data_IF_130968375907
#
_entry.id   IF_130968375907
#
_cell.length_a   1.000
_cell.length_b   1.000
_cell.length_c   1.000
_cell.angle_alpha   90.00
_cell.angle_beta   90.00
_cell.angle_gamma   90.00
#
_symmetry.space_group_name_H-M   'P 1'
#
loop_
_entity.id
_entity.type
_entity.pdbx_description
1 polymer ?
#
# COMPACT_ATOMS: atom_id res chain seq x y z
N UNK A 1 32.44 41.53 -21.61
CA UNK A 1 31.52 40.77 -20.37
C UNK A 1 32.48 40.92 -18.86
N UNK A 2 31.92 40.58 -17.51
CA UNK A 2 32.18 40.88 -16.66
C UNK A 2 33.02 39.10 -16.37
N UNK A 3 34.30 39.40 -15.70
CA UNK A 3 35.07 37.98 -15.58
C UNK A 3 34.74 36.90 -14.62
N UNK A 4 33.47 37.09 -13.66
CA UNK A 4 32.79 36.43 -13.21
C UNK A 4 31.42 35.77 -13.26
N UNK A 5 31.42 36.30 -14.54
CA UNK A 5 29.65 35.70 -15.54
C UNK A 5 31.05 34.69 -16.21
N UNK A 6 31.89 35.07 -17.05
CA UNK A 6 32.89 34.13 -17.81
C UNK A 6 33.48 32.82 -17.23
N UNK A 7 33.91 33.11 -15.97
CA UNK A 7 34.17 31.89 -14.80
C UNK A 7 33.18 30.92 -14.58
N UNK A 8 32.09 31.54 -14.44
CA UNK A 8 30.84 30.49 -13.83
C UNK A 8 30.23 29.36 -15.25
N UNK A 9 30.78 30.19 -16.74
CA UNK A 9 30.69 29.33 -17.63
C UNK A 9 31.71 28.40 -18.50
N UNK A 10 32.99 28.97 -17.71
CA UNK A 10 34.28 27.99 -18.30
C UNK A 10 33.82 26.63 -18.15
N UNK A 11 33.60 25.68 -17.49
CA UNK A 11 33.30 24.00 -17.38
C UNK A 11 32.16 23.96 -18.51
N UNK A 12 30.92 24.40 -18.67
CA UNK A 12 29.99 24.45 -19.73
C UNK A 12 30.62 24.80 -21.12
N UNK A 13 31.90 25.80 -21.25
CA UNK A 13 32.41 26.07 -22.50
C UNK A 13 33.28 24.56 -22.78
N UNK A 14 34.28 24.56 -22.18
CA UNK A 14 35.12 23.39 -21.68
C UNK A 14 34.19 22.19 -22.46
N UNK A 15 33.22 21.94 -21.86
CA UNK A 15 31.78 20.73 -21.83
C UNK A 15 31.43 20.77 -23.86
N UNK A 16 31.42 22.13 -24.50
CA UNK A 16 30.67 21.93 -25.48
C UNK A 16 29.05 22.18 -25.10
N UNK A 17 29.05 22.58 -23.67
CA UNK A 17 26.78 22.37 -23.44
C UNK A 17 26.93 24.17 -23.95
N UNK A 18 27.35 24.88 -24.20
CA UNK A 18 27.08 26.46 -24.53
C UNK A 18 26.40 26.78 -25.80
N UNK A 19 24.90 27.52 -25.37
CA UNK A 19 24.97 28.27 -27.05
C UNK A 19 25.60 28.11 -27.87
N UNK A 20 25.87 28.57 -29.17
CA UNK A 20 26.52 29.16 -29.85
C UNK A 20 26.62 30.46 -30.11
N UNK A 21 25.62 31.31 -29.58
CA UNK A 21 26.02 32.80 -28.86
C UNK A 21 26.21 32.93 -28.07
N UNK A 22 26.52 32.48 -26.84
CA UNK A 22 27.20 32.65 -25.97
C UNK A 22 28.69 32.12 -25.94
N UNK A 23 28.93 30.89 -26.40
CA UNK A 23 30.57 30.16 -27.01
C UNK A 23 31.24 31.60 -27.41
N UNK A 24 30.56 32.09 -28.53
CA UNK A 24 31.43 33.65 -29.09
C UNK A 24 31.79 34.27 -28.53
N UNK A 25 30.59 34.60 -27.48
CA UNK A 25 30.88 35.55 -26.04
C UNK A 25 32.29 35.65 -25.38
N UNK A 26 32.20 34.10 -24.96
CA UNK A 26 33.42 33.67 -24.36
C UNK A 26 34.24 33.40 -24.87
N UNK A 27 34.35 33.33 -26.27
CA UNK A 27 35.82 32.70 -26.82
C UNK A 27 36.56 34.28 -27.21
N UNK A 28 35.61 35.50 -27.35
CA UNK A 28 35.97 37.03 -27.49
C UNK A 28 36.72 37.17 -25.82
N UNK A 29 36.24 36.80 -25.05
CA UNK A 29 36.82 37.39 -23.37
C UNK A 29 37.97 36.34 -23.37
N UNK A 30 37.90 35.13 -23.49
CA UNK A 30 39.25 34.53 -23.46
C UNK A 30 40.47 35.06 -24.66
N UNK A 31 39.78 35.83 -25.63
CA UNK A 31 41.56 36.79 -26.38
C UNK A 31 41.89 37.75 -25.62
N UNK A 32 41.25 38.20 -24.44
CA UNK A 32 41.51 39.93 -24.05
C UNK A 32 41.43 39.88 -22.50
N UNK A 33 41.48 38.21 -21.81
CA UNK A 33 41.38 38.33 -20.32
C UNK A 33 42.67 36.95 -20.23
N UNK A 34 43.60 36.93 -19.69
CA UNK A 34 44.55 36.30 -19.58
C UNK A 34 44.09 35.61 -17.78
N UNK A 35 43.43 36.47 -17.33
CA UNK A 35 42.91 35.56 -15.70
C UNK A 35 41.74 34.89 -16.03
N UNK A 36 41.13 34.76 -16.87
CA UNK A 36 39.68 33.79 -17.25
C UNK A 36 40.63 32.35 -18.31
N UNK A 37 42.05 33.03 -19.09
CA UNK A 37 42.72 32.15 -19.92
C UNK A 37 43.59 30.95 -18.91
N UNK A 38 43.98 31.46 -17.73
CA UNK A 38 44.45 30.62 -16.47
C UNK A 38 43.60 30.12 -16.08
N UNK A 39 42.01 30.20 -15.85
CA UNK A 39 41.16 29.73 -15.40
C UNK A 39 40.71 28.25 -16.17
N UNK A 40 40.94 28.74 -17.04
CA UNK A 40 40.34 27.67 -18.59
C UNK A 40 41.09 26.48 -18.54
N UNK A 41 42.57 26.88 -18.59
CA UNK A 41 43.78 26.19 -18.26
C UNK A 41 44.24 25.44 -17.44
N UNK A 42 43.85 25.72 -15.99
CA UNK A 42 43.57 24.77 -14.90
C UNK A 42 42.50 24.04 -15.12
N UNK A 43 41.33 23.88 -15.69
CA UNK A 43 40.62 23.07 -15.96
C UNK A 43 40.62 22.14 -16.48
N UNK A 44 41.68 22.48 -17.56
CA UNK A 44 42.58 21.24 -18.46
C UNK A 44 43.07 20.60 -17.94
N UNK A 45 44.00 21.19 -17.02
CA UNK A 45 45.15 20.65 -16.77
C UNK A 45 44.43 19.04 -15.16
N UNK A 46 43.16 19.85 -14.50
CA UNK A 46 42.40 18.85 -14.05
C UNK A 46 42.09 17.76 -14.72
N UNK A 47 41.24 17.88 -15.92
CA UNK A 47 41.00 16.64 -16.46
C UNK A 47 42.17 16.01 -16.73
N UNK A 48 43.11 16.42 -17.56
CA UNK A 48 44.44 15.85 -17.35
C UNK A 48 44.97 14.77 -16.76
N UNK A 49 44.42 15.05 -15.43
CA UNK A 49 44.92 14.16 -14.45
C UNK A 49 44.04 13.49 -14.17
N UNK A 50 42.57 13.74 -14.59
CA UNK A 50 41.92 12.19 -14.51
C UNK A 50 42.13 11.44 -15.95
N UNK A 51 42.61 11.65 -16.94
CA UNK A 51 42.72 10.95 -18.47
C UNK A 51 44.19 9.67 -17.75
N UNK A 52 44.94 9.49 -16.83
CA UNK A 52 46.50 9.75 -16.34
C UNK A 52 45.68 8.08 -15.32
N UNK A 53 44.22 8.10 -14.84
CA UNK A 53 43.53 7.14 -14.09
C UNK A 53 43.80 5.81 -15.15
N UNK A 54 44.25 4.51 -14.46
CA UNK A 54 44.28 3.50 -15.08
C UNK A 54 43.36 2.74 -15.37
N UNK A 55 42.99 2.40 -16.68
CA UNK A 55 41.74 2.02 -17.43
C UNK A 55 41.26 0.68 -16.13
N UNK A 56 40.26 0.86 -15.82
CA UNK A 56 39.05 -0.43 -15.36
C UNK A 56 38.65 -1.18 -16.18
N UNK A 57 40.01 -2.90 -16.08
CA UNK A 57 38.52 -3.80 -17.10
C UNK A 57 37.83 -4.02 -16.53
N UNK A 58 36.89 -3.58 -17.40
CA UNK A 58 35.25 -3.92 -17.52
C UNK A 58 35.40 -5.73 -17.39
N UNK A 59 34.87 -6.27 -16.28
CA UNK A 59 34.10 -7.79 -16.08
C UNK A 59 33.51 -8.21 -17.91
N UNK A 60 33.77 -9.05 -17.78
CA UNK A 60 33.30 -10.09 -19.10
C UNK A 60 31.53 -9.96 -19.32
N UNK A 61 31.25 -10.24 -17.97
CA UNK A 61 29.52 -10.09 -17.86
C UNK A 61 28.96 -8.70 -17.23
N UNK A 62 29.43 -8.09 -16.80
CA UNK A 62 29.18 -6.74 -17.46
C UNK A 62 28.02 -6.13 -17.85
N UNK A 63 28.25 -5.88 -19.32
CA UNK A 63 27.38 -5.70 -20.14
C UNK A 63 25.96 -6.38 -19.70
N UNK A 64 25.91 -7.87 -19.85
CA UNK A 64 24.90 -8.63 -19.64
C UNK A 64 24.12 -9.01 -18.56
N UNK A 65 25.33 -8.85 -17.77
CA UNK A 65 24.37 -8.57 -16.39
C UNK A 65 23.03 -7.39 -16.27
N UNK A 66 23.82 -6.26 -16.66
CA UNK A 66 23.61 -4.47 -16.13
C UNK A 66 22.25 -4.64 -17.37
N UNK A 67 22.31 -5.41 -18.68
CA UNK A 67 21.06 -5.32 -19.29
C UNK A 67 20.29 -6.37 -19.40
N UNK A 68 20.45 -7.50 -18.15
CA UNK A 68 18.98 -8.09 -17.52
C UNK A 68 18.64 -7.48 -16.52
N UNK A 69 19.32 -6.42 -15.86
CA UNK A 69 18.44 -5.38 -14.68
C UNK A 69 17.97 -4.34 -14.94
N UNK A 70 18.14 -3.62 -16.46
CA UNK A 70 17.36 -3.03 -16.89
C UNK A 70 15.75 -3.56 -17.80
N UNK A 71 16.44 -4.39 -18.43
CA UNK A 71 15.03 -4.94 -19.32
C UNK A 71 14.37 -6.08 -17.87
N UNK A 72 14.87 -6.52 -16.67
CA UNK A 72 13.99 -7.28 -15.63
C UNK A 72 12.80 -6.48 -15.76
N UNK A 73 12.03 -7.21 -15.61
CA UNK A 73 10.64 -6.80 -15.56
C UNK A 73 10.25 -6.57 -14.58
N UNK A 74 9.82 -5.38 -14.25
CA UNK A 74 9.73 -5.00 -12.18
C UNK A 74 8.55 -6.37 -11.82
N UNK A 75 8.61 -7.28 -11.57
CA UNK A 75 8.20 -8.58 -11.35
C UNK A 75 7.64 -7.99 -9.27
N UNK A 76 6.50 -7.15 -9.86
CA UNK A 76 5.40 -7.57 -9.01
C UNK A 76 4.12 -6.62 -9.09
N UNK A 77 3.48 -7.18 -10.46
CA UNK A 77 2.68 -6.38 -10.75
C UNK A 77 1.11 -6.40 -9.91
N UNK A 78 1.08 -5.73 -9.16
CA UNK A 78 -0.10 -5.70 -8.17
C UNK A 78 -1.30 -5.80 -9.00
N UNK A 79 -1.08 -5.45 -10.47
CA UNK A 79 -2.47 -5.20 -11.00
C UNK A 79 -3.29 -6.92 -11.41
N UNK A 80 -1.81 -8.14 -11.10
CA UNK A 80 -2.81 -9.42 -11.24
C UNK A 80 -3.38 -10.09 -10.01
N UNK A 81 -3.00 -9.61 -8.93
CA UNK A 81 -3.79 -9.28 -7.58
C UNK A 81 -4.65 -8.96 -7.37
N UNK A 82 -4.86 -7.38 -7.79
CA UNK A 82 -5.81 -6.38 -8.59
C UNK A 82 -7.18 -7.08 -9.00
N UNK A 83 -6.87 -7.85 -9.80
CA UNK A 83 -7.72 -8.66 -11.23
C UNK A 83 -8.34 -9.90 -10.47
N UNK A 84 -7.41 -10.64 -9.57
CA UNK A 84 -7.75 -12.04 -9.29
C UNK A 84 -8.89 -11.71 -8.16
N UNK A 85 -8.29 -10.49 -7.71
CA UNK A 85 -9.52 -10.25 -5.96
C UNK A 85 -10.09 -9.22 -6.22
N UNK A 86 -10.66 -8.86 -7.57
CA UNK A 86 -12.28 -8.13 -8.11
C UNK A 86 -13.06 -9.38 -8.69
N UNK A 87 -12.41 -10.33 -9.09
CA UNK A 87 -12.85 -11.64 -10.07
C UNK A 87 -13.52 -12.61 -8.76
N UNK A 88 -12.64 -12.70 -7.91
CA UNK A 88 -13.05 -13.98 -6.74
C UNK A 88 -14.00 -13.48 -5.72
N UNK A 89 -14.14 -12.13 -5.44
CA UNK A 89 -14.87 -11.59 -4.07
C UNK A 89 -16.32 -11.91 -4.14
N UNK A 90 -16.96 -11.50 -5.75
CA UNK A 90 -17.99 -11.45 -6.04
C UNK A 90 -18.54 -13.23 -6.27
N UNK A 91 -17.94 -13.90 -6.71
CA UNK A 91 -17.67 -15.36 -6.84
C UNK A 91 -17.85 -16.18 -5.67
N UNK A 92 -17.01 -16.26 -4.64
CA UNK A 92 -16.73 -16.22 -3.78
C UNK A 92 -18.25 -15.50 -2.43
N UNK A 93 -18.65 -14.66 -2.46
CA UNK A 93 -19.99 -14.45 -1.59
C UNK A 93 -20.93 -15.16 -2.46
N UNK A 94 -21.79 -15.31 -3.72
CA UNK A 94 -22.53 -15.86 -4.83
C UNK A 94 -22.32 -17.45 -3.49
N UNK A 95 -21.58 -17.93 -3.99
CA UNK A 95 -21.06 -19.45 -3.67
C UNK A 95 -21.78 -19.75 -1.77
N UNK A 96 -21.08 -18.91 -1.43
CA UNK A 96 -21.33 -18.79 -0.22
C UNK A 96 -22.61 -19.02 0.36
N UNK A 97 -24.07 -17.57 -0.48
CA UNK A 97 -24.86 -17.59 -0.35
C UNK A 97 -25.87 -19.18 -0.69
N UNK A 98 -25.41 -19.52 -1.67
CA UNK A 98 -25.89 -20.65 -2.45
C UNK A 98 -25.68 -21.62 -1.60
N UNK A 99 -24.75 -22.02 -1.16
CA UNK A 99 -23.94 -23.24 0.15
C UNK A 99 -24.97 -23.05 1.59
N UNK A 100 -25.15 -21.50 2.09
CA UNK A 100 -26.17 -21.41 2.92
C UNK A 100 -27.40 -21.70 2.93
N UNK A 101 -28.07 -21.34 1.70
CA UNK A 101 -29.25 -21.82 1.31
C UNK A 101 -29.42 -23.82 1.03
N UNK A 102 -28.58 -23.90 0.26
CA UNK A 102 -28.57 -25.72 0.55
C UNK A 102 -27.79 -26.60 1.54
N UNK A 103 -27.80 -25.92 2.73
CA UNK A 103 -27.38 -26.58 3.76
C UNK A 103 -28.41 -26.88 4.74
N UNK A 104 -28.84 -25.15 4.78
CA UNK A 104 -30.36 -24.74 5.51
C UNK A 104 -31.35 -25.71 5.25
N UNK A 105 -31.62 -25.85 3.30
CA UNK A 105 -32.77 -26.60 3.26
C UNK A 105 -32.99 -28.22 4.13
N UNK A 106 -31.50 -28.73 3.83
CA UNK A 106 -30.77 -29.89 3.84
C UNK A 106 -31.05 -30.14 5.78
N UNK A 107 -30.72 -29.14 6.78
CA UNK A 107 -31.51 -29.02 7.88
C UNK A 107 -32.35 -29.18 8.16
N UNK A 108 -32.88 -28.13 7.41
CA UNK A 108 -34.37 -27.74 7.31
C UNK A 108 -35.63 -29.09 7.33
N UNK A 109 -35.06 -29.58 6.68
CA UNK A 109 -36.23 -30.82 6.14
C UNK A 109 -35.86 -31.93 7.61
N UNK A 110 -34.69 -32.35 7.76
CA UNK A 110 -34.30 -33.17 8.85
C UNK A 110 -34.93 -32.60 10.26
N UNK A 111 -35.24 -31.47 10.57
CA UNK A 111 -35.79 -30.66 11.90
C UNK A 111 -36.75 -30.63 11.12
N UNK A 112 -37.58 -30.60 10.33
CA UNK A 112 -39.12 -30.32 10.14
C UNK A 112 -39.77 -31.54 10.29
N UNK A 113 -38.89 -32.70 10.18
CA UNK A 113 -39.36 -34.08 10.59
C UNK A 113 -39.84 -34.09 12.10
N UNK A 114 -38.77 -33.75 12.88
CA UNK A 114 -38.53 -33.86 14.45
C UNK A 114 -39.51 -32.44 14.91
N UNK A 115 -40.08 -31.80 13.90
CA UNK A 115 -41.15 -30.29 15.08
C UNK A 115 -42.42 -30.83 14.52
N UNK A 116 -42.62 -31.22 13.25
CA UNK A 116 -43.58 -31.86 13.16
C UNK A 116 -44.60 -32.84 13.53
N UNK A 117 -43.53 -33.98 13.83
CA UNK A 117 -43.94 -35.21 15.12
C UNK A 117 -43.92 -35.03 16.23
N UNK A 118 -43.99 -33.19 16.53
CA UNK A 118 -44.19 -32.83 18.16
C UNK A 118 -45.64 -32.15 17.91
N UNK A 119 -46.27 -32.19 18.28
CA UNK A 119 -47.45 -31.57 18.31
C UNK A 119 -47.44 -30.23 19.21
N UNK A 120 -47.25 -29.00 19.40
CA UNK A 120 -46.88 -27.76 19.88
C UNK A 120 -48.01 -28.01 21.33
N UNK A 121 -47.46 -28.45 21.93
CA UNK A 121 -48.25 -28.23 23.38
C UNK A 121 -47.94 -26.93 24.11
N UNK A 122 -49.18 -25.90 24.12
CA UNK A 122 -48.71 -24.51 24.42
C UNK A 122 -47.76 -24.34 25.52
N UNK A 123 -47.21 -24.58 26.49
CA UNK A 123 -46.17 -25.20 27.51
C UNK A 123 -44.64 -24.92 27.14
N UNK A 124 -44.63 -25.07 25.84
CA UNK A 124 -43.33 -24.71 25.51
C UNK A 124 -42.92 -23.32 25.49
N UNK A 125 -43.68 -22.62 24.90
CA UNK A 125 -43.34 -20.80 25.47
C UNK A 125 -42.95 -20.32 26.78
N UNK A 126 -43.83 -21.15 28.06
CA UNK A 126 -43.72 -21.16 29.23
C UNK A 126 -42.50 -21.29 29.95
N UNK A 127 -42.28 -22.68 29.44
CA UNK A 127 -40.62 -23.15 30.06
C UNK A 127 -39.14 -22.15 29.89
N UNK A 128 -39.56 -21.14 28.56
CA UNK A 128 -38.50 -20.48 28.56
C UNK A 128 -38.53 -19.24 28.90
N UNK A 129 -39.69 -18.31 29.28
CA UNK A 129 -40.16 -17.53 30.14
C UNK A 129 -40.06 -17.55 31.71
N UNK A 130 -40.01 -18.98 32.10
CA UNK A 130 -39.99 -19.22 33.69
C UNK A 130 -38.38 -19.68 34.08
N UNK A 131 -37.70 -20.22 32.81
CA UNK A 131 -35.76 -20.08 32.92
C UNK A 131 -35.44 -18.56 32.97
N UNK A 132 -35.92 -18.01 32.14
CA UNK A 132 -35.69 -16.32 32.25
C UNK A 132 -35.54 -15.44 33.30
N UNK A 133 -37.32 -15.95 34.07
CA UNK A 133 -37.92 -14.96 35.04
C UNK A 133 -37.17 -15.93 36.89
N UNK A 134 -36.46 -17.14 36.80
CA UNK A 134 -36.32 -17.13 37.62
C UNK A 134 -34.53 -17.33 37.95
N UNK A 135 -34.09 -16.85 37.12
CA UNK A 135 -32.36 -16.62 36.77
C UNK A 135 -32.06 -14.96 37.53
N UNK A 136 -32.99 -14.22 38.17
CA UNK A 136 -32.66 -13.09 38.87
C UNK A 136 -32.01 -13.62 40.10
N UNK A 137 -31.40 -12.27 40.60
CA UNK A 137 -30.48 -12.65 41.95
C UNK A 137 -30.97 -12.27 42.75
N UNK A 138 -30.85 -12.66 43.67
CA UNK A 138 -31.90 -12.27 45.51
C UNK A 138 -32.01 -10.30 45.29
N UNK A 139 -32.86 -9.89 45.35
CA UNK A 139 -32.75 -8.40 45.44
C UNK A 139 -33.25 -7.70 44.23
N UNK A 140 -33.70 -8.13 43.49
CA UNK A 140 -33.40 -7.63 42.15
C UNK A 140 -35.26 -7.22 42.10
N UNK A 141 -35.42 -6.11 41.51
CA UNK A 141 -37.00 -5.54 41.42
C UNK A 141 -37.93 -5.78 40.95
N UNK A 142 -37.58 -7.23 40.75
CA UNK A 142 -38.54 -8.42 40.90
C UNK A 142 -39.69 -8.55 41.94
N UNK A 143 -38.50 -9.01 43.33
CA UNK A 143 -38.86 -8.93 44.80
C UNK A 143 -39.70 -8.00 44.97
N UNK A 144 -39.45 -6.38 44.85
CA UNK A 144 -40.13 -5.33 45.28
C UNK A 144 -41.32 -5.51 44.20
N UNK A 145 -41.47 -5.86 43.20
CA UNK A 145 -43.03 -6.20 42.48
C UNK A 145 -43.56 -6.89 43.11
N UNK A 146 -43.52 -8.17 43.44
CA UNK A 146 -43.71 -9.47 44.07
C UNK A 146 -44.52 -9.20 45.44
N UNK A 147 -43.76 -8.16 46.24
CA UNK A 147 -43.90 -7.60 47.80
C UNK A 147 -45.15 -6.45 47.54
N UNK A 148 -45.28 -5.72 46.42
CA UNK A 148 -46.24 -4.99 46.44
C UNK A 148 -47.62 -5.63 46.32
N UNK A 149 -47.33 -6.71 45.01
CA UNK A 149 -48.72 -7.14 44.59
C UNK A 149 -48.92 -8.24 45.67
N UNK A 150 -48.49 -8.87 46.60
CA UNK A 150 -48.78 -9.66 47.92
C UNK A 150 -49.27 -8.67 48.86
N UNK A 151 -49.15 -7.30 48.93
CA UNK A 151 -50.13 -6.62 49.98
C UNK A 151 -49.19 -6.31 51.23
N UNK A 152 -48.42 -6.80 51.36
CA UNK A 152 -48.01 -6.60 52.88
C UNK A 152 -46.84 -5.36 52.89
N UNK A 153 -47.50 -4.47 53.73
CA UNK A 153 -47.19 -3.34 54.43
C UNK A 153 -45.92 -3.30 55.15
N UNK A 154 -44.50 -3.20 54.67
CA UNK A 154 -43.14 -2.83 55.85
C UNK A 154 -44.05 -1.44 56.31
N UNK A 155 -43.93 -1.85 57.66
CA UNK A 155 -43.77 -0.89 58.59
C UNK A 155 -42.26 -0.02 58.70
#
# INVERSE_FOLDING_TARGET
MRCGQIKRKLSAFFDHELSESEEIIVDEHLKECEGCQSNMKELGELCDIFVRIPDISVPFYFRTRLMQKINAPTEVSLSFIEKFRRAVLPVAAAMAVILSLVLGNYIGENLYTIFAGSSISENDSVEVLDFALNSFPEGSLSDIYQNVLNGEKSE
#
